data_IF_248593646257
#
_entry.id   IF_248593646257
#
_cell.length_a   1.000
_cell.length_b   1.000
_cell.length_c   1.000
_cell.angle_alpha   90.00
_cell.angle_beta   90.00
_cell.angle_gamma   90.00
#
_symmetry.space_group_name_H-M   'P 1'
#
loop_
_entity.id
_entity.type
_entity.pdbx_description
1 polymer ?
#
# COMPACT_ATOMS: atom_id res chain seq x y z
N UNK A 1 -12.18 -10.28 14.10
CA UNK A 1 -11.22 -9.48 13.35
C UNK A 1 -11.96 -7.74 12.76
N UNK A 2 -12.22 -7.26 13.82
CA UNK A 2 -13.11 -5.65 13.37
C UNK A 2 -13.20 -4.85 14.29
N UNK A 3 -11.65 -5.01 15.06
CA UNK A 3 -11.96 -3.98 16.29
C UNK A 3 -10.70 -2.89 15.52
N UNK A 4 -9.69 -3.09 14.78
CA UNK A 4 -8.62 -2.31 14.54
C UNK A 4 -8.98 -0.97 14.11
N UNK A 5 -9.94 -1.39 13.02
CA UNK A 5 -10.10 -0.18 11.81
C UNK A 5 -10.89 0.95 12.53
N UNK A 6 -11.81 0.46 13.65
CA UNK A 6 -12.31 1.81 13.89
C UNK A 6 -11.51 2.76 15.25
N UNK A 7 -10.35 2.15 15.41
CA UNK A 7 -9.65 3.84 16.27
C UNK A 7 -8.50 4.14 16.14
N UNK A 8 -8.69 3.99 14.23
CA UNK A 8 -7.32 4.80 13.82
C UNK A 8 -8.28 6.14 12.51
N UNK A 9 -9.70 5.49 12.58
CA UNK A 9 -10.25 6.81 12.22
C UNK A 9 -10.56 7.95 12.78
N UNK A 10 -11.23 7.51 14.09
CA UNK A 10 -11.41 8.63 15.60
C UNK A 10 -10.10 9.42 15.85
N UNK A 11 -8.57 8.77 15.84
CA UNK A 11 -7.48 9.65 15.80
C UNK A 11 -7.35 10.65 14.56
N UNK A 12 -7.78 10.24 13.68
CA UNK A 12 -7.61 11.42 12.43
C UNK A 12 -8.72 12.32 12.73
N UNK A 13 -9.65 12.06 12.95
CA UNK A 13 -11.16 12.78 12.50
C UNK A 13 -11.39 14.19 13.47
N UNK A 14 -10.50 14.00 14.89
CA UNK A 14 -10.81 15.35 15.95
C UNK A 14 -10.35 16.45 16.03
N UNK A 15 -11.73 17.08 15.94
CA UNK A 15 -11.14 18.63 15.40
C UNK A 15 -11.37 19.54 16.38
N UNK A 16 -9.51 20.33 16.33
CA UNK A 16 -9.34 20.95 17.77
C UNK A 16 -10.66 21.97 17.87
N UNK A 17 -11.06 21.73 19.18
CA UNK A 17 -11.48 22.26 20.34
C UNK A 17 -10.85 23.81 20.82
N UNK A 18 -10.82 24.43 19.49
CA UNK A 18 -10.87 25.71 20.19
C UNK A 18 -11.70 26.84 20.44
N UNK A 19 -11.90 26.82 21.78
CA UNK A 19 -12.48 28.66 22.27
C UNK A 19 -13.97 29.06 21.64
N UNK A 20 -14.52 28.77 22.73
CA UNK A 20 -15.76 29.81 23.15
C UNK A 20 -15.42 30.04 24.49
N UNK A 21 -15.06 30.78 25.06
CA UNK A 21 -15.07 32.07 25.78
C UNK A 21 -15.44 33.14 25.62
N UNK A 22 -17.12 33.50 25.59
CA UNK A 22 -17.30 35.08 25.56
C UNK A 22 -17.72 35.14 26.64
N UNK A 23 -17.24 36.44 26.90
CA UNK A 23 -17.09 36.76 28.41
C UNK A 23 -17.97 37.61 28.79
N UNK A 24 -18.68 37.68 29.66
CA UNK A 24 -20.19 38.45 30.55
C UNK A 24 -19.83 38.09 32.29
N UNK A 25 -19.98 39.16 32.83
CA UNK A 25 -19.92 39.89 34.08
C UNK A 25 -20.53 39.41 35.07
N UNK A 26 -20.49 39.14 36.33
CA UNK A 26 -21.35 39.27 37.32
C UNK A 26 -21.32 38.31 38.50
N UNK A 27 -20.81 37.73 39.72
CA UNK A 27 -21.80 37.15 40.61
C UNK A 27 -22.23 36.38 40.69
N UNK A 28 -21.65 35.45 41.60
CA UNK A 28 -22.04 34.34 42.79
C UNK A 28 -21.42 33.24 42.49
N UNK A 29 -20.83 32.87 43.86
CA UNK A 29 -19.80 31.23 43.91
C UNK A 29 -20.61 30.66 44.56
N UNK A 30 -21.32 29.89 43.96
CA UNK A 30 -21.48 28.39 45.27
C UNK A 30 -20.30 27.84 45.86
N UNK A 31 -20.29 27.73 46.98
CA UNK A 31 -19.37 26.83 47.32
C UNK A 31 -19.74 25.27 47.16
N UNK A 32 -18.98 25.11 46.46
CA UNK A 32 -18.66 23.27 45.54
C UNK A 32 -17.68 22.80 46.53
N UNK A 33 -17.76 22.12 47.26
CA UNK A 33 -17.20 21.50 48.31
C UNK A 33 -15.82 20.19 47.13
N UNK A 34 -15.30 20.72 47.13
CA UNK A 34 -14.10 19.62 46.34
C UNK A 34 -13.45 18.38 46.38
N UNK A 35 -14.80 17.37 45.24
CA UNK A 35 -14.31 15.94 45.71
C UNK A 35 -13.02 15.93 46.03
N UNK A 36 -12.11 15.32 46.38
CA UNK A 36 -10.65 14.58 46.57
C UNK A 36 -10.34 14.17 45.29
N UNK A 37 -9.11 14.64 44.54
CA UNK A 37 -9.06 14.44 43.70
C UNK A 37 -8.66 13.04 43.69
N UNK A 38 -9.53 11.92 43.02
CA UNK A 38 -9.64 10.90 42.90
C UNK A 38 -8.12 11.07 41.82
N UNK A 39 -6.39 10.42 42.18
CA UNK A 39 -5.47 9.88 41.45
C UNK A 39 -5.70 9.24 40.05
N UNK A 40 -5.90 9.39 39.00
CA UNK A 40 -6.30 8.48 38.08
C UNK A 40 -5.19 7.65 38.05
N UNK A 41 -5.72 6.45 38.35
CA UNK A 41 -5.41 4.93 38.08
C UNK A 41 -4.61 4.47 37.10
N UNK A 42 -3.98 4.86 36.43
CA UNK A 42 -3.26 4.52 35.80
C UNK A 42 -3.07 2.75 35.21
N UNK A 43 -4.00 2.24 35.29
CA UNK A 43 -3.83 1.38 35.23
C UNK A 43 -3.61 0.85 33.25
N UNK A 44 -2.93 1.47 32.72
CA UNK A 44 -2.01 1.61 31.53
C UNK A 44 -1.45 0.29 31.53
N UNK A 45 -1.85 -1.19 31.19
CA UNK A 45 -1.45 -2.61 31.16
C UNK A 45 0.15 -2.43 31.34
N UNK A 46 1.33 -3.08 31.45
CA UNK A 46 2.17 -3.21 30.91
C UNK A 46 2.95 -3.17 29.40
N UNK A 47 2.15 -4.24 29.32
CA UNK A 47 1.23 -4.19 27.56
C UNK A 47 1.28 -3.01 26.89
N UNK A 48 0.73 -2.57 26.94
CA UNK A 48 0.75 -1.31 26.28
C UNK A 48 1.61 -0.45 25.73
N UNK A 49 2.35 0.10 27.32
CA UNK A 49 3.51 0.60 27.04
C UNK A 49 4.75 -0.12 26.20
N UNK A 50 5.23 -1.50 25.98
CA UNK A 50 5.76 -1.94 25.09
C UNK A 50 5.59 -1.97 23.82
N UNK A 51 4.18 -2.09 23.73
CA UNK A 51 3.43 -1.60 22.14
C UNK A 51 4.26 -0.34 21.91
N UNK A 52 3.72 0.52 22.91
CA UNK A 52 3.43 1.76 22.51
C UNK A 52 5.17 2.25 22.13
N UNK A 53 6.06 1.86 22.95
CA UNK A 53 7.43 1.94 22.46
C UNK A 53 8.16 1.43 21.47
N UNK A 54 7.68 0.04 20.91
CA UNK A 54 7.74 -0.50 19.84
C UNK A 54 7.24 0.04 18.89
N UNK A 55 5.90 0.82 18.59
CA UNK A 55 5.15 0.92 17.50
C UNK A 55 6.05 2.80 17.35
N UNK A 56 6.42 3.48 18.41
CA UNK A 56 7.42 4.87 18.33
C UNK A 56 8.30 4.28 17.83
N UNK A 57 9.16 3.36 18.00
CA UNK A 57 10.58 3.06 17.27
C UNK A 57 10.44 2.44 15.72
N UNK A 58 9.52 1.80 15.56
CA UNK A 58 9.22 1.07 14.30
C UNK A 58 8.65 2.87 13.36
N UNK A 59 8.16 3.45 14.26
CA UNK A 59 7.45 4.85 13.46
C UNK A 59 8.81 5.96 12.64
N UNK A 60 10.15 6.07 13.57
CA UNK A 60 11.13 6.71 13.69
C UNK A 60 11.86 5.85 12.50
N UNK A 61 11.50 4.32 12.19
CA UNK A 61 12.19 3.48 11.10
C UNK A 61 11.52 3.67 9.89
N UNK A 62 9.84 3.52 9.98
CA UNK A 62 9.12 3.38 8.64
C UNK A 62 9.07 4.75 7.65
N UNK A 63 9.40 5.91 8.32
CA UNK A 63 9.71 7.22 7.96
C UNK A 63 10.97 7.76 6.84
N UNK A 64 11.91 6.27 6.96
CA UNK A 64 13.23 7.00 5.82
C UNK A 64 12.92 6.59 4.73
N UNK A 65 12.74 7.36 3.86
CA UNK A 65 13.12 7.09 2.29
C UNK A 65 13.34 5.50 1.69
N UNK A 66 14.53 5.41 2.65
CA UNK A 66 15.84 4.56 1.97
C UNK A 66 15.04 2.78 2.14
N UNK A 67 13.80 2.80 3.33
CA UNK A 67 12.68 1.44 3.80
C UNK A 67 11.98 1.54 2.62
N UNK A 68 11.21 2.31 2.33
CA UNK A 68 9.74 2.54 1.53
C UNK A 68 10.80 2.07 0.00
N UNK A 69 12.16 2.44 -0.10
CA UNK A 69 12.62 1.86 -1.79
C UNK A 69 13.09 0.45 -1.51
N UNK A 70 13.45 0.02 -0.39
CA UNK A 70 13.54 -1.21 -0.47
C UNK A 70 12.37 -2.14 -0.34
N UNK A 71 11.08 -1.32 0.01
CA UNK A 71 9.82 -2.27 -0.01
C UNK A 71 9.59 -2.62 -1.32
N UNK A 72 9.38 -1.33 -2.49
CA UNK A 72 9.06 -1.49 -3.53
C UNK A 72 10.38 -2.02 -4.41
N UNK A 73 11.31 -2.33 -3.82
CA UNK A 73 12.20 -3.17 -4.87
C UNK A 73 11.95 -4.66 -4.34
N UNK A 74 12.02 -4.81 -2.77
CA UNK A 74 11.03 -6.24 -2.48
C UNK A 74 9.83 -6.72 -3.65
N UNK A 75 9.01 -5.66 -3.89
CA UNK A 75 7.59 -5.97 -4.29
C UNK A 75 8.15 -6.54 -5.62
N UNK A 76 8.90 -5.65 -6.62
CA UNK A 76 9.30 -5.56 -7.84
C UNK A 76 9.99 -6.07 -8.15
N UNK A 77 10.68 -7.09 -6.85
CA UNK A 77 11.90 -8.38 -7.03
C UNK A 77 11.47 -9.57 -8.27
N UNK A 78 10.31 -10.02 -7.99
CA UNK A 78 9.83 -11.30 -8.62
C UNK A 78 10.24 -10.79 -10.40
N UNK A 79 9.36 -9.28 -10.80
CA UNK A 79 9.66 -8.77 -11.93
C UNK A 79 10.59 -8.74 -12.56
N UNK A 80 11.76 -8.11 -11.64
CA UNK A 80 13.06 -7.65 -12.08
C UNK A 80 13.69 -8.37 -12.58
N UNK A 81 13.58 -9.97 -11.81
CA UNK A 81 14.22 -11.32 -11.72
C UNK A 81 13.92 -12.44 -13.05
N UNK A 82 12.16 -12.21 -13.24
CA UNK A 82 11.55 -12.96 -14.45
C UNK A 82 12.24 -12.28 -15.67
N UNK A 83 11.73 -10.70 -15.95
CA UNK A 83 12.53 -9.93 -16.80
C UNK A 83 13.44 -10.25 -17.26
N UNK A 84 14.67 -10.25 -16.56
CA UNK A 84 16.25 -10.18 -17.11
C UNK A 84 16.76 -11.31 -17.40
N UNK A 85 15.63 -12.37 -16.30
CA UNK A 85 16.12 -13.78 -17.13
C UNK A 85 15.38 -14.36 -18.92
N UNK A 86 14.19 -14.20 -18.71
CA UNK A 86 13.55 -13.90 -19.93
C UNK A 86 14.33 -13.01 -21.07
N UNK A 87 15.13 -11.84 -20.58
CA UNK A 87 15.81 -10.76 -21.58
C UNK A 87 17.29 -11.05 -22.04
N UNK A 88 17.79 -11.93 -20.89
CA UNK A 88 19.10 -12.96 -21.15
C UNK A 88 18.42 -14.34 -22.33
N UNK A 89 17.85 -15.04 -21.99
CA UNK A 89 17.05 -15.78 -22.78
C UNK A 89 15.85 -15.58 -23.26
N UNK A 90 16.00 -15.00 -24.68
CA UNK A 90 15.05 -14.81 -25.28
C UNK A 90 14.19 -16.11 -25.81
N UNK A 91 14.93 -16.82 -26.48
CA UNK A 91 14.73 -18.03 -26.76
C UNK A 91 13.88 -18.87 -25.97
N UNK A 92 14.09 -19.22 -24.81
CA UNK A 92 13.62 -19.74 -23.58
C UNK A 92 12.36 -19.18 -23.21
N UNK A 93 12.21 -18.08 -23.12
CA UNK A 93 10.84 -16.94 -23.29
C UNK A 93 10.06 -17.38 -23.89
N UNK A 94 10.58 -17.44 -25.74
CA UNK A 94 9.73 -17.93 -26.33
C UNK A 94 9.23 -19.23 -26.53
N UNK A 95 10.10 -20.26 -25.89
CA UNK A 95 9.51 -21.34 -25.50
C UNK A 95 8.22 -21.54 -24.49
N UNK A 96 8.46 -20.69 -23.69
CA UNK A 96 7.65 -20.40 -22.35
C UNK A 96 6.29 -20.09 -22.85
N UNK A 97 6.45 -19.23 -23.79
CA UNK A 97 4.86 -18.54 -24.35
C UNK A 97 3.83 -19.72 -25.27
N UNK A 98 4.86 -20.21 -25.71
CA UNK A 98 4.35 -21.64 -26.58
C UNK A 98 3.81 -23.26 -25.90
N UNK A 99 5.01 -23.08 -24.77
CA UNK A 99 3.86 -24.38 -23.51
C UNK A 99 2.86 -23.35 -23.00
N UNK A 100 2.72 -22.28 -23.15
CA UNK A 100 0.99 -21.72 -22.63
C UNK A 100 0.18 -21.61 -24.10
N UNK A 101 0.76 -22.29 -25.25
CA UNK A 101 -0.10 -22.26 -26.05
C UNK A 101 -0.56 -20.84 -26.53
N UNK A 102 0.55 -19.89 -26.41
CA UNK A 102 0.25 -18.13 -26.59
C UNK A 102 0.13 -17.94 -28.32
N UNK A 103 -0.32 -17.21 -28.90
CA UNK A 103 -0.42 -16.73 -30.06
C UNK A 103 0.53 -15.93 -30.36
N UNK A 104 1.22 -15.93 -31.56
CA UNK A 104 2.74 -15.17 -31.59
C UNK A 104 3.79 -14.93 -30.26
N UNK A 105 4.00 -16.19 -30.10
CA UNK A 105 5.03 -16.49 -28.84
C UNK A 105 6.22 -15.18 -28.91
N UNK A 106 7.04 -14.96 -29.73
CA UNK A 106 7.98 -13.94 -30.01
C UNK A 106 7.20 -12.66 -29.35
N UNK A 107 6.18 -12.13 -29.97
CA UNK A 107 5.89 -10.96 -29.53
C UNK A 107 5.25 -10.94 -28.21
N UNK A 108 4.71 -11.99 -27.58
CA UNK A 108 4.48 -11.94 -26.02
C UNK A 108 5.75 -12.18 -25.16
N UNK A 109 6.40 -12.71 -26.07
CA UNK A 109 7.64 -12.97 -24.98
C UNK A 109 8.81 -11.92 -24.85
N UNK A 110 8.57 -10.61 -25.53
CA UNK A 110 9.07 -9.58 -25.75
C UNK A 110 7.85 -8.59 -24.94
N UNK A 111 6.72 -8.47 -25.50
CA UNK A 111 5.83 -7.91 -24.21
C UNK A 111 5.70 -7.96 -22.83
N UNK A 112 5.90 -9.48 -22.42
CA UNK A 112 6.46 -9.78 -20.98
C UNK A 112 7.44 -8.89 -20.40
N UNK A 113 8.45 -9.52 -21.36
CA UNK A 113 9.81 -8.64 -20.87
C UNK A 113 9.55 -7.46 -20.94
N UNK A 114 9.05 -6.43 -21.96
CA UNK A 114 8.90 -5.03 -21.41
C UNK A 114 8.11 -4.45 -20.39
N UNK A 115 6.65 -5.49 -20.18
CA UNK A 115 6.23 -5.20 -18.88
C UNK A 115 6.60 -5.29 -17.62
N UNK A 116 7.15 -6.41 -17.62
CA UNK A 116 8.14 -7.11 -16.28
C UNK A 116 9.76 -5.83 -16.01
N UNK A 117 9.97 -5.11 -16.48
CA UNK A 117 11.21 -4.65 -16.63
C UNK A 117 10.53 -3.09 -16.39
N UNK A 118 9.83 -2.24 -17.43
CA UNK A 118 9.57 -1.07 -17.74
C UNK A 118 8.55 -0.44 -16.66
N UNK A 119 7.78 -1.80 -16.10
CA UNK A 119 6.58 -1.41 -15.10
C UNK A 119 6.96 -1.57 -13.74
N UNK A 120 8.20 -1.93 -13.61
CA UNK A 120 9.39 -1.85 -12.52
C UNK A 120 10.12 -1.29 -12.19
N UNK A 121 10.79 -0.40 -13.12
CA UNK A 121 11.26 0.88 -13.33
C UNK A 121 10.40 2.28 -12.91
N UNK A 122 9.21 2.21 -13.74
CA UNK A 122 8.17 3.17 -13.42
C UNK A 122 7.45 2.92 -11.54
N UNK A 123 7.85 1.69 -11.48
CA UNK A 123 7.24 2.09 -9.74
C UNK A 123 8.49 2.13 -8.81
N UNK A 124 9.72 2.12 -9.30
CA UNK A 124 10.46 2.15 -8.48
C UNK A 124 10.72 3.57 -8.75
N UNK A 125 11.66 4.39 -9.91
CA UNK A 125 11.30 5.78 -9.63
C UNK A 125 10.42 6.64 -9.38
N UNK A 126 9.14 6.32 -9.29
CA UNK A 126 8.62 6.94 -8.84
C UNK A 126 7.45 8.14 -9.57
N UNK A 127 7.98 7.52 -11.27
CA UNK A 127 7.63 8.61 -12.29
C UNK A 127 6.44 7.96 -13.14
N UNK A 128 5.06 8.12 -12.66
CA UNK A 128 3.87 7.44 -13.03
C UNK A 128 3.88 6.09 -12.43
N UNK A 129 4.03 5.87 -11.07
CA UNK A 129 4.24 4.58 -10.35
C UNK A 129 3.13 4.20 -10.28
N UNK A 130 1.45 5.05 -10.12
CA UNK A 130 0.19 4.30 -10.38
C UNK A 130 0.10 3.49 -11.59
N UNK A 131 0.42 3.56 -12.61
CA UNK A 131 0.18 3.60 -13.63
C UNK A 131 0.91 2.24 -13.98
N UNK A 132 2.49 2.30 -13.54
CA UNK A 132 3.20 1.31 -13.94
C UNK A 132 2.78 0.12 -12.72
N UNK A 133 2.27 0.53 -11.58
CA UNK A 133 1.81 -0.69 -10.67
C UNK A 133 0.12 -1.07 -11.32
N UNK A 134 -0.70 -0.50 -11.88
CA UNK A 134 -1.60 -1.02 -12.52
C UNK A 134 -1.53 -1.83 -13.42
N UNK A 135 -0.44 -1.26 -14.57
CA UNK A 135 0.05 -1.94 -15.41
C UNK A 135 0.41 -3.68 -15.27
N UNK A 136 1.85 -3.89 -13.69
CA UNK A 136 1.98 -4.65 -13.51
C UNK A 136 0.74 -5.80 -12.84
N UNK A 137 -0.16 -4.80 -12.69
CA UNK A 137 -1.53 -5.72 -11.40
C UNK A 137 -1.89 -6.63 -12.70
N UNK A 138 -2.52 -5.89 -13.86
CA UNK A 138 -3.04 -6.32 -14.80
C UNK A 138 -2.31 -7.55 -15.42
N UNK A 139 -1.42 -7.32 -15.65
CA UNK A 139 -0.40 -8.40 -16.36
C UNK A 139 0.16 -9.10 -15.43
N UNK A 140 0.08 -9.70 -13.82
CA UNK A 140 0.33 -10.23 -13.24
C UNK A 140 -1.41 -11.31 -12.89
N UNK A 141 -2.20 -10.72 -12.87
CA UNK A 141 -3.56 -11.39 -13.02
C UNK A 141 -3.48 -12.19 -14.10
N UNK A 142 -3.85 -11.65 -15.44
CA UNK A 142 -4.09 -11.94 -16.40
C UNK A 142 -2.59 -13.50 -16.93
N UNK A 143 -1.84 -13.09 -16.55
CA UNK A 143 -0.66 -14.25 -16.37
C UNK A 143 -0.99 -15.50 -15.67
N UNK A 144 -1.11 -15.57 -14.29
CA UNK A 144 -1.71 -15.76 -13.14
C UNK A 144 -3.47 -16.74 -13.78
N UNK A 145 -3.99 -16.53 -14.40
CA UNK A 145 -5.42 -17.14 -14.98
C UNK A 145 -4.48 -18.32 -16.33
N UNK A 146 -3.85 -17.71 -17.09
CA UNK A 146 -2.92 -18.33 -17.97
C UNK A 146 -2.02 -19.49 -17.36
N UNK A 147 -1.28 -19.51 -16.46
CA UNK A 147 -0.11 -20.39 -16.37
C UNK A 147 -0.54 -21.04 -14.82
N UNK A 148 -1.27 -20.44 -14.04
CA UNK A 148 -1.69 -20.97 -13.05
C UNK A 148 -2.90 -21.83 -13.06
N UNK A 149 -3.47 -22.51 -13.64
CA UNK A 149 -4.71 -23.04 -13.71
C UNK A 149 -4.98 -23.89 -13.56
N UNK A 150 -4.94 -24.30 -11.96
CA UNK A 150 -4.52 -25.35 -10.68
C UNK A 150 -5.92 -25.77 -11.07
N UNK A 151 -7.27 -25.65 -11.49
CA UNK A 151 -8.19 -26.52 -11.27
C UNK A 151 -8.60 -27.42 -12.59
N UNK A 152 -7.72 -27.57 -13.60
CA UNK A 152 -7.19 -28.23 -14.51
C UNK A 152 -6.16 -29.45 -14.43
N UNK A 153 -5.80 -29.20 -13.01
CA UNK A 153 -4.88 -30.69 -12.29
C UNK A 153 -5.11 -31.02 -11.20
N UNK A 154 -4.99 -32.70 -11.02
CA UNK A 154 -5.25 -33.36 -10.68
C UNK A 154 -4.67 -33.73 -9.16
N UNK A 155 -5.04 -34.15 -8.06
CA UNK A 155 -4.08 -34.05 -6.76
C UNK A 155 -3.12 -35.33 -7.05
N UNK A 156 -1.70 -35.42 -6.70
CA UNK A 156 -1.23 -34.06 -5.81
C UNK A 156 -0.50 -33.21 -6.42
N UNK A 157 -0.28 -33.27 -7.67
CA UNK A 157 0.30 -32.37 -8.09
C UNK A 157 -0.57 -30.70 -8.03
N UNK A 158 -1.66 -30.15 -8.01
CA UNK A 158 -2.26 -29.21 -7.78
C UNK A 158 -2.00 -28.28 -6.75
N UNK A 159 -1.39 -28.52 -5.33
CA UNK A 159 -1.22 -28.03 -4.51
C UNK A 159 0.41 -26.82 -4.80
N UNK A 160 1.22 -27.10 -5.61
CA UNK A 160 1.64 -26.10 -5.77
C UNK A 160 1.44 -24.60 -6.48
N UNK A 161 0.84 -25.07 -7.74
CA UNK A 161 0.48 -24.54 -8.46
C UNK A 161 -0.75 -23.22 -7.89
N UNK A 162 -1.75 -24.27 -7.28
CA UNK A 162 -2.78 -23.68 -6.06
C UNK A 162 -2.51 -22.05 -5.18
N UNK A 163 -1.09 -22.71 -4.71
CA UNK A 163 -0.37 -21.82 -3.94
C UNK A 163 0.31 -20.12 -4.49
N UNK A 164 0.76 -21.16 -5.72
CA UNK A 164 1.23 -19.87 -6.52
C UNK A 164 0.61 -19.31 -7.28
N UNK A 165 -1.11 -19.44 -7.46
CA UNK A 165 -2.09 -18.89 -8.12
C UNK A 165 -2.45 -17.52 -7.01
N UNK A 166 -2.62 -18.16 -5.30
CA UNK A 166 -2.90 -17.28 -4.73
C UNK A 166 -1.87 -16.34 -4.06
N UNK A 167 -0.43 -16.51 -4.06
CA UNK A 167 0.59 -15.65 -4.29
C UNK A 167 0.56 -14.62 -4.73
N UNK A 168 0.03 -14.93 -6.22
CA UNK A 168 0.60 -13.90 -7.33
C UNK A 168 -0.79 -12.59 -7.09
N UNK A 169 -2.27 -13.39 -6.81
CA UNK A 169 -3.16 -12.73 -6.25
C UNK A 169 -2.85 -11.96 -5.16
N UNK A 170 -2.62 -12.11 -4.18
CA UNK A 170 -1.41 -11.24 -3.03
C UNK A 170 -0.78 -10.00 -3.53
N UNK A 171 0.26 -10.69 -4.68
CA UNK A 171 1.14 -9.31 -5.50
C UNK A 171 -0.16 -8.46 -6.54
N UNK A 172 -0.79 -8.76 -7.16
CA UNK A 172 -1.77 -8.15 -7.60
C UNK A 172 -2.47 -6.94 -6.55
N UNK A 173 -2.76 -7.80 -5.47
CA UNK A 173 -3.73 -6.89 -4.10
C UNK A 173 -2.69 -5.79 -3.95
N UNK A 174 -0.99 -5.97 -3.70
CA UNK A 174 -0.27 -5.28 -3.09
C UNK A 174 0.16 -3.80 -4.31
N UNK A 175 0.31 -4.16 -5.52
CA UNK A 175 0.31 -3.17 -6.69
C UNK A 175 -0.99 -2.13 -6.64
N UNK A 176 -2.23 -2.82 -6.49
CA UNK A 176 -3.10 -1.78 -6.03
C UNK A 176 -3.00 -1.10 -5.36
N UNK A 177 -2.63 -0.86 -4.07
CA UNK A 177 -2.20 -0.54 -2.87
C UNK A 177 -1.62 0.45 -3.26
N UNK A 178 -0.37 -0.06 -4.13
CA UNK A 178 0.70 0.72 -4.27
C UNK A 178 -0.13 2.40 -4.96
N UNK A 179 -0.88 1.50 -6.17
CA UNK A 179 -1.19 2.76 -7.35
C UNK A 179 -2.28 3.42 -6.29
N UNK A 180 -3.21 3.00 -5.43
CA UNK A 180 -3.79 4.06 -4.61
C UNK A 180 -3.52 4.73 -4.19
N UNK A 181 -2.40 4.82 -3.13
CA UNK A 181 -1.51 5.20 -2.56
C UNK A 181 -0.90 6.59 -3.07
N UNK A 182 -0.42 6.54 -4.44
CA UNK A 182 -0.06 7.26 -4.86
C UNK A 182 -0.55 8.24 -5.42
N UNK A 183 -2.18 7.84 -6.32
CA UNK A 183 -3.10 8.51 -6.50
C UNK A 183 -4.00 9.73 -5.50
N UNK A 184 -4.08 8.95 -4.34
CA UNK A 184 -4.28 9.41 -3.18
C UNK A 184 -3.28 10.82 -2.63
N UNK A 185 -2.14 10.67 -2.55
CA UNK A 185 -0.94 11.88 -2.27
C UNK A 185 -1.30 12.70 -3.71
N UNK A 186 -1.64 12.42 -4.91
CA UNK A 186 -1.16 13.51 -5.49
C UNK A 186 -3.06 14.08 -5.48
N UNK A 187 -4.28 13.55 -5.48
CA UNK A 187 -5.23 14.45 -5.06
C UNK A 187 -5.30 15.28 -4.15
N UNK A 188 -4.65 14.73 -2.81
CA UNK A 188 -4.39 15.74 -1.48
C UNK A 188 -3.63 16.69 -1.89
N UNK A 189 -2.33 16.70 -2.79
CA UNK A 189 -1.81 17.98 -2.98
C UNK A 189 -2.40 18.73 -4.17
N UNK A 190 -2.82 18.49 -5.23
CA UNK A 190 -3.96 19.32 -6.06
C UNK A 190 -4.84 19.96 -5.50
N UNK A 191 -5.41 19.70 -4.06
CA UNK A 191 -6.80 19.97 -3.28
C UNK A 191 -5.92 21.37 -2.47
N UNK A 192 -4.84 20.54 -1.98
CA UNK A 192 -4.26 21.93 -1.26
C UNK A 192 -3.77 22.94 -2.23
N UNK A 193 -3.28 23.06 -3.36
CA UNK A 193 -3.19 23.78 -4.36
C UNK A 193 -3.98 24.79 -4.23
N UNK A 194 -5.16 23.91 -4.67
CA UNK A 194 -6.94 24.78 -5.50
C UNK A 194 -7.18 25.38 -4.34
N UNK A 195 -7.04 25.13 -2.80
CA UNK A 195 -7.69 25.81 -2.25
C UNK A 195 -6.85 27.24 -1.21
N UNK A 196 -5.56 27.03 -2.22
CA UNK A 196 -4.29 28.00 -1.44
C UNK A 196 -4.21 29.34 -2.35
N UNK A 197 -5.57 29.14 -3.37
CA UNK A 197 -5.77 30.16 -4.04
C UNK A 197 -6.29 31.90 -3.29
N UNK A 198 -5.49 33.23 -3.64
CA UNK A 198 -6.39 33.69 -3.17
C UNK A 198 -7.33 34.20 -4.03
N UNK A 199 -8.43 34.30 -4.16
CA UNK A 199 -9.27 35.05 -4.90
C UNK A 199 -9.24 36.16 -4.82
N UNK A 200 -8.86 36.52 -5.86
CA UNK A 200 -9.29 38.34 -6.45
C UNK A 200 -7.46 38.84 -7.11
N UNK A 201 -7.71 38.58 -8.51
CA UNK A 201 -7.25 39.82 -9.40
C UNK A 201 -7.94 40.29 -10.26
N UNK A 202 -8.64 41.63 -9.47
CA UNK A 202 -9.00 42.62 -10.12
C UNK A 202 -9.39 42.96 -11.83
#
# INVERSE_FOLDING_TARGET
MTIGYLLVDRAVTQPAQHAIDCGGPSGLAPSATRPAAATPTSSASRWTRWVDRFARAIYGVATVPAIRFIALLGLCAAYLQGGLVKLVDFGGAVTEAQHFGLPFAPAIAGATIVTELVGSALVLSGVYRWLGALWIAGFTLIATFVANRFWEIPQPDRFMVENAFFEHLGLVGAFLLVAWYDLQHKYSRQIGERNGRPLVRD
#
